data_IF_424740818562
#
_entry.id   IF_424740818562
#
_cell.length_a   1.000
_cell.length_b   1.000
_cell.length_c   1.000
_cell.angle_alpha   90.00
_cell.angle_beta   90.00
_cell.angle_gamma   90.00
#
_symmetry.space_group_name_H-M   'P 1'
#
loop_
_entity.id
_entity.type
_entity.pdbx_description
1 polymer ?
#
# COMPACT_ATOMS: atom_id res chain seq x y z
N UNK A 1 -9.40 -22.93 -6.40
CA UNK A 1 -8.86 -22.37 -5.15
C UNK A 1 -7.69 -22.69 -4.07
N UNK A 2 -7.24 -21.92 -3.59
CA UNK A 2 -6.51 -22.75 -2.51
C UNK A 2 -6.97 -23.15 -0.96
N UNK A 3 -6.48 -24.09 -0.53
CA UNK A 3 -7.18 -24.46 0.60
C UNK A 3 -6.58 -23.22 1.93
N UNK A 4 -7.52 -23.42 3.13
CA UNK A 4 -6.67 -22.52 4.43
C UNK A 4 -5.36 -23.69 4.55
N UNK A 5 -4.97 -24.70 4.58
CA UNK A 5 -3.86 -25.23 4.93
C UNK A 5 -2.89 -25.24 3.63
N UNK A 6 -3.18 -24.73 2.50
CA UNK A 6 -1.59 -24.57 1.51
C UNK A 6 -1.68 -23.06 2.01
N UNK A 7 -2.59 -22.32 1.98
CA UNK A 7 -1.89 -20.86 2.17
C UNK A 7 -1.12 -20.49 3.65
N UNK A 8 -1.32 -21.26 4.48
CA UNK A 8 -0.43 -21.42 5.47
C UNK A 8 0.45 -21.66 5.30
N UNK A 9 1.14 -23.11 4.11
CA UNK A 9 2.75 -23.16 4.31
C UNK A 9 3.31 -22.14 2.79
N UNK A 10 2.65 -21.61 2.15
CA UNK A 10 2.80 -20.30 1.40
C UNK A 10 3.51 -19.37 2.13
N UNK A 11 5.08 -18.86 2.09
CA UNK A 11 5.82 -17.81 2.50
C UNK A 11 5.29 -16.50 1.63
N UNK A 12 5.74 -15.40 2.42
CA UNK A 12 5.26 -13.73 1.70
C UNK A 12 5.44 -13.69 -0.08
N UNK A 13 6.58 -14.38 -0.45
CA UNK A 13 6.98 -14.11 -2.11
C UNK A 13 5.80 -14.96 -2.33
N UNK A 14 5.61 -16.07 -2.32
CA UNK A 14 4.37 -17.42 -2.86
C UNK A 14 3.04 -16.66 -2.84
N UNK A 15 2.69 -15.82 -1.24
CA UNK A 15 1.53 -14.97 -1.36
C UNK A 15 1.25 -14.12 -2.28
N UNK A 16 2.24 -13.05 -2.67
CA UNK A 16 2.67 -12.59 -2.95
C UNK A 16 2.40 -12.52 -4.96
N UNK A 17 2.99 -13.43 -5.18
CA UNK A 17 3.41 -13.92 -6.82
C UNK A 17 1.98 -14.62 -7.19
N UNK A 18 1.05 -15.39 -6.25
CA UNK A 18 0.11 -15.83 -6.31
C UNK A 18 -1.05 -15.84 -5.98
N UNK A 19 -1.53 -14.63 -5.42
CA UNK A 19 -2.53 -14.08 -4.86
C UNK A 19 -2.61 -12.51 -5.09
N UNK A 20 -1.76 -11.72 -4.06
CA UNK A 20 -1.48 -10.48 -4.30
C UNK A 20 -1.96 -10.06 -6.23
N UNK A 21 -0.56 -10.02 -6.35
CA UNK A 21 -0.33 -9.58 -7.96
C UNK A 21 -1.35 -10.14 -8.94
N UNK A 22 -1.67 -11.19 -8.61
CA UNK A 22 -2.92 -11.57 -9.76
C UNK A 22 -4.36 -10.72 -9.28
N UNK A 23 -4.46 -10.66 -8.07
CA UNK A 23 -5.80 -9.80 -7.59
C UNK A 23 -6.06 -8.19 -7.95
N UNK A 24 -4.74 -7.83 -8.24
CA UNK A 24 -4.37 -5.83 -8.56
C UNK A 24 -4.43 -6.65 -9.33
N UNK A 25 -3.65 -7.37 -10.58
CA UNK A 25 -3.83 -7.03 -12.31
C UNK A 25 -5.22 -7.54 -12.70
N UNK A 26 -5.81 -8.44 -12.35
CA UNK A 26 -7.29 -8.76 -12.27
C UNK A 26 -8.33 -7.41 -12.22
N UNK A 27 -8.06 -6.64 -11.40
CA UNK A 27 -9.06 -5.25 -10.93
C UNK A 27 -8.33 -4.95 -11.99
N UNK A 28 -6.97 -4.41 -13.23
CA UNK A 28 -7.57 -4.01 -14.27
C UNK A 28 -6.04 -2.84 -14.08
N UNK A 29 -4.99 -2.98 -12.55
CA UNK A 29 -4.39 -2.34 -13.34
C UNK A 29 -3.17 -2.99 -14.06
N UNK A 30 -2.65 -2.01 -14.78
CA UNK A 30 -1.10 -2.42 -15.98
C UNK A 30 -0.03 -2.73 -14.77
N UNK A 31 0.75 -3.44 -15.45
CA UNK A 31 2.47 -3.73 -15.43
C UNK A 31 2.76 -2.26 -14.73
N UNK A 32 2.53 -1.33 -16.19
CA UNK A 32 3.45 0.26 -15.50
C UNK A 32 2.82 0.70 -14.58
N UNK A 33 1.62 0.67 -13.83
CA UNK A 33 1.11 0.92 -12.83
C UNK A 33 1.29 0.48 -11.46
N UNK A 34 1.91 -0.67 -11.66
CA UNK A 34 2.48 -1.52 -10.43
C UNK A 34 4.03 -1.60 -10.07
N UNK A 35 4.56 -0.73 -9.43
CA UNK A 35 5.54 -0.86 -8.57
C UNK A 35 5.89 -1.75 -7.95
N UNK A 36 6.83 -2.82 -8.01
CA UNK A 36 7.17 -4.00 -6.88
C UNK A 36 8.08 -3.97 -6.58
N UNK A 37 8.38 -3.89 -5.29
CA UNK A 37 9.68 -3.89 -3.88
C UNK A 37 9.93 -2.86 -3.89
N UNK A 38 9.35 -1.51 -3.87
CA UNK A 38 9.23 -0.09 -4.50
C UNK A 38 10.61 0.51 -3.11
N UNK A 39 11.80 1.06 -3.53
CA UNK A 39 12.55 0.85 -2.59
C UNK A 39 12.71 3.01 -2.32
N UNK A 40 12.41 3.45 -1.49
CA UNK A 40 12.58 5.06 -1.26
C UNK A 40 13.29 5.28 0.19
N UNK A 41 14.05 6.58 0.25
CA UNK A 41 13.84 6.92 0.94
C UNK A 41 13.54 8.78 1.53
N UNK A 42 13.84 8.93 2.69
CA UNK A 42 12.81 10.01 3.57
C UNK A 42 13.49 10.91 4.48
N UNK A 43 13.35 11.66 4.72
CA UNK A 43 13.92 12.50 6.11
C UNK A 43 12.40 12.55 6.56
N UNK A 44 11.21 12.72 6.61
CA UNK A 44 10.02 12.14 7.24
C UNK A 44 10.17 11.36 7.87
N UNK A 45 9.29 11.99 9.24
CA UNK A 45 8.89 10.31 10.13
C UNK A 45 8.17 10.92 10.75
N UNK A 46 7.62 9.64 11.26
CA UNK A 46 6.10 9.56 11.55
C UNK A 46 5.83 9.80 12.98
N UNK A 47 5.36 10.54 14.25
CA UNK A 47 5.49 10.59 14.93
C UNK A 47 4.17 11.08 15.54
N UNK A 48 3.62 10.89 17.06
CA UNK A 48 2.54 10.83 17.70
C UNK A 48 1.36 11.15 16.66
N UNK A 49 1.31 10.47 15.86
CA UNK A 49 -0.07 10.50 14.71
C UNK A 49 0.31 11.32 13.30
N UNK A 50 1.32 12.57 13.29
CA UNK A 50 1.78 13.29 12.68
C UNK A 50 3.23 13.03 11.88
N UNK A 51 3.39 13.41 9.83
CA UNK A 51 4.25 13.26 9.28
C UNK A 51 5.06 14.67 9.78
N UNK A 52 6.54 14.39 10.37
CA UNK A 52 7.41 15.50 10.63
C UNK A 52 8.79 15.16 9.51
N UNK A 53 8.76 16.29 9.34
CA UNK A 53 9.98 16.95 8.15
C UNK A 53 11.23 16.75 9.07
N UNK A 54 12.34 16.53 9.53
CA UNK A 54 13.41 16.31 10.00
C UNK A 54 14.25 17.41 9.48
N UNK A 55 14.62 19.07 9.69
CA UNK A 55 15.52 19.70 8.71
C UNK A 55 17.18 19.35 9.26
N UNK A 56 17.24 18.96 10.14
CA UNK A 56 18.22 18.42 10.85
C UNK A 56 19.22 16.94 10.20
N UNK A 57 18.79 16.26 9.07
CA UNK A 57 18.94 15.22 8.87
C UNK A 57 20.36 15.64 7.88
N UNK A 58 20.73 16.59 8.46
CA UNK A 58 22.01 17.31 7.35
C UNK A 58 23.41 16.56 7.48
N UNK A 59 23.61 15.48 6.43
CA UNK A 59 24.89 15.03 6.63
C UNK A 59 25.79 14.14 6.91
N UNK A 60 25.63 13.88 8.58
CA UNK A 60 26.19 12.58 9.29
C UNK A 60 25.06 11.35 9.29
N UNK A 61 24.29 11.24 9.09
CA UNK A 61 23.26 10.11 9.75
C UNK A 61 22.72 9.73 8.34
N UNK A 62 23.31 8.18 7.90
CA UNK A 62 22.96 7.28 6.71
C UNK A 62 21.21 7.34 6.38
N UNK A 63 20.20 8.18 5.75
CA UNK A 63 19.06 7.72 5.44
C UNK A 63 18.90 6.01 5.31
N UNK A 64 18.38 5.31 6.13
CA UNK A 64 18.39 4.03 5.81
C UNK A 64 17.37 3.77 4.68
N UNK A 65 17.19 3.29 3.52
CA UNK A 65 16.30 2.84 3.02
C UNK A 65 15.07 2.26 3.31
N UNK A 66 13.56 2.23 2.68
CA UNK A 66 12.34 1.86 3.37
C UNK A 66 11.99 1.14 1.87
N UNK A 67 11.29 -0.13 1.61
CA UNK A 67 10.94 -0.70 0.96
C UNK A 67 9.58 -0.82 0.82
N UNK A 68 8.06 -1.06 0.23
CA UNK A 68 7.46 -1.18 0.15
C UNK A 68 7.06 -2.57 -0.95
N UNK A 69 6.23 -3.76 -0.74
CA UNK A 69 5.65 -4.67 -1.50
C UNK A 69 5.48 -3.93 -2.62
N UNK A 70 4.17 -3.54 -2.58
CA UNK A 70 3.78 -2.59 -4.41
C UNK A 70 3.82 -1.02 -3.44
N UNK A 71 3.95 -0.60 -4.72
CA UNK A 71 3.55 0.89 -4.90
C UNK A 71 2.50 1.34 -5.83
N UNK A 72 1.35 1.55 -6.23
CA UNK A 72 0.02 2.00 -7.48
C UNK A 72 0.63 3.19 -7.74
N UNK A 73 0.21 3.46 -9.24
CA UNK A 73 0.17 4.31 -9.88
C UNK A 73 -0.90 4.73 -10.41
N UNK A 74 -1.87 5.76 -10.66
CA UNK A 74 -2.89 6.17 -11.88
C UNK A 74 -2.54 6.86 -12.78
N UNK A 75 -1.22 6.80 -13.23
CA UNK A 75 -0.64 7.55 -14.07
C UNK A 75 1.05 7.35 -14.14
N UNK A 76 1.57 7.65 -15.09
CA UNK A 76 2.37 7.37 -15.10
C UNK A 76 3.93 8.32 -13.65
N UNK A 77 3.85 9.19 -13.33
CA UNK A 77 3.82 9.80 -12.64
C UNK A 77 3.31 10.56 -11.17
N UNK A 78 1.62 9.60 -11.13
CA UNK A 78 1.09 10.24 -10.18
C UNK A 78 1.10 8.64 -9.27
N UNK A 79 1.44 8.32 -7.97
CA UNK A 79 1.47 7.55 -6.68
C UNK A 79 -0.16 7.77 -6.02
N UNK A 80 -0.63 6.87 -5.96
CA UNK A 80 -1.85 6.46 -5.19
C UNK A 80 -2.29 5.57 -4.28
N UNK A 81 -1.63 4.39 -4.09
CA UNK A 81 -1.77 3.47 -2.80
C UNK A 81 -0.70 2.89 -2.84
N UNK A 82 -0.02 2.34 -1.64
CA UNK A 82 0.53 1.47 -1.12
C UNK A 82 0.08 -0.21 -0.63
N UNK A 83 0.53 -1.34 -0.97
CA UNK A 83 0.01 -2.36 -0.89
C UNK A 83 1.40 -3.19 0.47
N UNK A 84 1.14 -3.90 1.49
CA UNK A 84 1.84 -4.52 2.44
C UNK A 84 1.59 -5.89 2.03
N UNK A 85 2.19 -6.74 1.75
CA UNK A 85 1.68 -8.30 1.56
C UNK A 85 2.38 -8.75 3.22
N UNK A 86 1.62 -10.00 3.48
CA UNK A 86 2.44 -10.77 4.60
C UNK A 86 2.12 -12.10 4.27
N UNK A 87 2.38 -13.03 5.16
CA UNK A 87 2.40 -14.61 4.84
C UNK A 87 0.89 -14.72 6.11
N UNK A 88 0.49 -15.63 5.17
CA UNK A 88 -0.98 -16.15 5.78
C UNK A 88 -1.05 -16.43 7.28
N UNK A 89 0.06 -16.21 8.06
CA UNK A 89 -0.18 -16.72 9.33
C UNK A 89 -0.48 -15.13 10.24
N UNK A 90 0.13 -13.96 9.55
CA UNK A 90 0.06 -12.59 10.00
C UNK A 90 -1.35 -12.60 9.60
N UNK A 91 -2.16 -11.36 10.43
CA UNK A 91 -3.22 -10.77 9.92
C UNK A 91 -3.28 -9.50 8.86
N UNK A 92 -3.78 -9.38 8.02
CA UNK A 92 -3.92 -8.08 7.00
C UNK A 92 -4.05 -7.02 7.73
N UNK A 93 -4.89 -7.34 8.96
CA UNK A 93 -5.13 -6.03 9.76
C UNK A 93 -3.16 -5.27 10.78
N UNK A 94 -2.47 -6.46 11.04
CA UNK A 94 -0.99 -5.99 11.30
C UNK A 94 -0.42 -5.52 10.11
N UNK A 95 -0.32 -5.42 8.82
CA UNK A 95 0.57 -4.73 7.78
C UNK A 95 -0.46 -3.69 7.75
N UNK A 96 -1.43 -3.30 7.65
CA UNK A 96 -2.24 -2.06 7.49
C UNK A 96 -1.78 -1.15 8.45
N UNK A 97 -0.61 -1.41 9.68
CA UNK A 97 -0.29 -0.17 10.48
C UNK A 97 1.03 -0.01 9.79
N UNK A 98 2.16 -0.53 9.10
CA UNK A 98 2.60 -0.32 8.24
C UNK A 98 2.68 0.32 6.40
N UNK A 99 1.54 -0.18 6.77
CA UNK A 99 1.27 0.31 5.04
C UNK A 99 0.66 1.84 5.15
N UNK A 100 -0.12 2.30 5.76
CA UNK A 100 -0.07 3.80 6.43
C UNK A 100 0.86 4.43 6.89
N UNK A 101 1.53 3.98 7.68
CA UNK A 101 2.99 4.67 7.62
C UNK A 101 3.89 4.65 6.68
N UNK A 102 3.89 4.39 5.45
CA UNK A 102 4.34 4.30 4.24
C UNK A 102 3.46 4.99 3.37
N UNK A 103 1.85 4.84 3.46
CA UNK A 103 1.31 5.82 2.75
C UNK A 103 1.43 7.17 3.10
N UNK A 104 1.62 7.55 4.20
CA UNK A 104 2.30 8.62 5.12
C UNK A 104 3.35 9.40 4.80
N UNK A 105 4.38 8.84 4.54
CA UNK A 105 5.65 9.33 4.09
C UNK A 105 5.60 9.57 2.78
N UNK A 106 4.97 8.74 1.66
CA UNK A 106 4.67 8.64 0.35
C UNK A 106 3.96 9.72 -0.25
N UNK A 107 3.45 10.05 0.73
CA UNK A 107 2.01 11.31 0.57
C UNK A 107 0.82 10.26 -0.35
N UNK A 108 0.58 9.49 -0.19
CA UNK A 108 -0.55 8.98 -0.97
C UNK A 108 -1.86 8.53 -0.24
N UNK A 109 -3.04 8.90 -0.47
CA UNK A 109 -4.24 8.84 -0.48
C UNK A 109 -4.68 7.18 0.42
N UNK A 110 -3.93 5.88 -0.45
CA UNK A 110 -4.68 4.92 0.20
C UNK A 110 -3.91 3.94 0.38
N UNK A 111 -3.87 3.01 1.49
CA UNK A 111 -2.59 1.85 2.25
C UNK A 111 -3.70 0.94 2.12
N UNK A 112 -3.03 -0.19 2.24
CA UNK A 112 -3.60 -1.67 1.76
C UNK A 112 -2.94 -2.57 2.47
N UNK A 113 -3.19 -3.45 3.11
CA UNK A 113 -2.37 -4.87 3.38
C UNK A 113 -3.10 -6.14 2.95
N UNK A 114 -2.77 -7.36 2.99
CA UNK A 114 -3.36 -8.66 2.42
C UNK A 114 -2.58 -9.99 2.93
N UNK A 115 -2.86 -10.62 3.31
CA UNK A 115 -2.14 -11.91 3.48
C UNK A 115 -2.55 -13.29 2.89
N UNK A 116 -3.24 -12.72 1.44
CA UNK A 116 -3.95 -13.70 0.52
C UNK A 116 -5.04 -14.13 1.16
N UNK A 117 -5.90 -13.56 2.20
CA UNK A 117 -7.51 -13.76 2.18
C UNK A 117 -8.04 -12.73 1.67
N UNK A 118 -7.83 -11.86 2.43
CA UNK A 118 -8.39 -10.62 2.10
C UNK A 118 -7.44 -9.25 2.09
N UNK A 119 -7.98 -7.81 1.52
CA UNK A 119 -7.46 -6.90 1.56
C UNK A 119 -8.19 -6.12 2.74
N UNK A 120 -7.39 -5.24 3.47
CA UNK A 120 -7.63 -4.26 4.52
C UNK A 120 -6.89 -3.26 3.76
N UNK A 121 -8.66 -2.31 3.55
CA UNK A 121 -7.81 -0.90 3.30
C UNK A 121 -7.86 0.29 4.52
N UNK A 122 -7.18 1.40 4.21
CA UNK A 122 -7.26 2.56 4.95
C UNK A 122 -7.40 3.78 4.03
N UNK A 123 -8.29 4.54 3.74
CA UNK A 123 -8.74 5.63 2.90
C UNK A 123 -8.63 6.96 3.71
N UNK A 124 -7.34 7.51 3.40
CA UNK A 124 -7.04 8.65 4.36
C UNK A 124 -7.53 10.14 3.69
N UNK A 125 -8.45 10.07 2.66
CA UNK A 125 -9.48 11.19 2.60
C UNK A 125 -10.49 11.17 2.91
N UNK A 126 -11.11 9.95 3.49
CA UNK A 126 -12.51 9.91 3.81
C UNK A 126 -12.31 9.25 5.57
N UNK A 127 -11.07 8.80 5.69
CA UNK A 127 -11.01 8.16 7.40
C UNK A 127 -11.34 6.67 7.58
N UNK A 128 -12.37 6.22 5.82
CA UNK A 128 -12.68 4.76 7.00
C UNK A 128 -12.13 3.81 6.29
N UNK A 129 -11.93 2.81 7.41
CA UNK A 129 -11.01 1.47 6.94
C UNK A 129 -12.16 0.23 6.71
N UNK A 130 -12.01 -0.65 5.66
CA UNK A 130 -13.11 -1.57 5.22
C UNK A 130 -11.99 -2.70 5.20
N UNK A 131 -12.33 -3.95 5.44
CA UNK A 131 -12.21 -4.80 4.40
C UNK A 131 -12.80 -5.51 3.20
N UNK A 132 -11.73 -6.08 2.14
CA UNK A 132 -12.09 -6.23 0.64
C UNK A 132 -11.94 -7.53 0.72
N UNK A 133 -12.85 -8.85 -0.29
CA UNK A 133 -12.16 -9.83 -0.82
C UNK A 133 -11.25 -9.80 -1.60
N UNK A 134 -10.16 -10.85 -2.09
CA UNK A 134 -9.59 -10.81 -2.97
C UNK A 134 -10.03 -10.24 -4.20
N UNK A 135 -10.95 -10.53 -4.75
CA UNK A 135 -12.02 -10.16 -6.06
C UNK A 135 -12.09 -8.71 -6.28
N UNK A 136 -12.02 -7.96 -4.84
CA UNK A 136 -12.77 -6.66 -5.02
C UNK A 136 -11.80 -5.84 -4.73
N UNK A 137 -10.30 -5.87 -4.99
CA UNK A 137 -9.54 -4.79 -5.25
C UNK A 137 -9.84 -3.79 -5.81
N UNK A 138 -9.62 -2.76 -5.68
CA UNK A 138 -9.88 -1.31 -6.21
C UNK A 138 -9.54 -1.30 -7.47
N UNK A 139 -10.21 -0.73 -8.57
CA UNK A 139 -9.54 -0.54 -10.54
C UNK A 139 -9.15 1.12 -10.00
N UNK A 140 -7.93 1.08 -11.23
CA UNK A 140 -7.11 2.57 -11.52
C UNK A 140 -8.32 3.44 -11.25
N UNK A 141 -9.04 3.56 -12.30
CA UNK A 141 -10.37 4.55 -12.12
C UNK A 141 -11.35 4.73 -10.89
N UNK A 142 -11.61 4.02 -9.89
CA UNK A 142 -12.37 4.18 -8.63
C UNK A 142 -11.23 4.42 -7.76
N UNK A 143 -9.97 4.49 -7.67
CA UNK A 143 -8.99 5.39 -6.64
C UNK A 143 -9.25 6.63 -7.28
N UNK A 144 -8.73 6.81 -8.65
CA UNK A 144 -8.46 7.93 -9.36
C UNK A 144 -9.73 9.11 -9.12
N UNK A 145 -11.16 8.06 -9.38
CA UNK A 145 -12.00 9.25 -9.00
C UNK A 145 -11.90 9.73 -7.33
N UNK A 146 -12.41 8.92 -6.60
CA UNK A 146 -12.17 9.30 -5.30
C UNK A 146 -11.15 10.31 -4.95
N UNK A 147 -10.07 9.89 -5.41
CA UNK A 147 -9.21 11.30 -5.15
C UNK A 147 -9.19 12.64 -5.58
N UNK A 148 -9.88 12.73 -6.68
CA UNK A 148 -10.53 13.69 -7.89
C UNK A 148 -11.70 14.81 -6.87
N UNK A 149 -12.52 14.00 -6.53
CA UNK A 149 -13.67 14.34 -6.13
C UNK A 149 -13.42 15.04 -4.34
N UNK A 150 -12.49 14.14 -3.81
CA UNK A 150 -12.33 14.51 -2.31
C UNK A 150 -11.05 15.92 -2.48
N UNK A 151 -10.24 15.98 -3.02
CA UNK A 151 -9.47 17.26 -3.05
C UNK A 151 -10.29 18.84 -3.42
N UNK A 152 -10.67 19.05 -2.03
CA UNK A 152 -10.85 20.48 -1.85
C UNK A 152 -9.90 21.55 -2.89
N UNK A 153 -10.60 22.78 -3.53
CA UNK A 153 -10.14 23.39 -4.54
C UNK A 153 -8.72 24.40 -4.19
N UNK A 154 -7.41 24.43 -4.53
CA UNK A 154 -6.68 25.26 -4.28
C UNK A 154 -6.94 26.38 -3.82
N UNK A 155 -7.56 26.85 -2.85
CA UNK A 155 -7.33 28.36 -2.53
C UNK A 155 -6.15 29.51 -3.01
#
# INVERSE_FOLDING_TARGET
>A
MYTLQELKQMNEQEIRSRLISPAIRNAGWSDRQIGEEYTFKTNKRFTDGQVVVDPKTTQTKRIEAKRVDYLLYTSANQKIAVVEAKDNHHSSRHGLQQAMTYARLLDVPFAYSSNGDEFVEHDFITGVQRTLPMSAFPTPDELHNVGRNNIPPKS
#
